data_IF_827777793006
#
_entry.id   IF_827777793006
#
_cell.length_a   1.000
_cell.length_b   1.000
_cell.length_c   1.000
_cell.angle_alpha   90.00
_cell.angle_beta   90.00
_cell.angle_gamma   90.00
#
_symmetry.space_group_name_H-M   'P 1'
#
loop_
_entity.id
_entity.type
_entity.pdbx_description
1 polymer ?
#
# COMPACT_ATOMS: atom_id res chain seq x y z
N UNK A 1 -21.16 20.86 1.49
CA UNK A 1 -20.39 20.08 1.11
C UNK A 1 -19.12 20.71 1.36
N UNK A 2 -17.65 19.97 2.38
CA UNK A 2 -16.55 21.09 2.54
C UNK A 2 -15.78 19.86 1.62
N UNK A 3 -14.94 20.82 0.89
CA UNK A 3 -13.53 20.11 -0.21
C UNK A 3 -12.50 20.12 0.76
N UNK A 4 -12.35 19.01 1.34
CA UNK A 4 -10.86 18.89 1.95
C UNK A 4 -9.61 18.93 1.39
N UNK A 5 -9.80 18.27 0.04
CA UNK A 5 -9.09 17.99 -0.42
C UNK A 5 -8.57 19.08 -2.11
N UNK A 6 -8.10 20.18 -2.10
CA UNK A 6 -8.22 21.40 -3.09
C UNK A 6 -6.74 20.60 -3.56
N UNK A 7 -6.35 19.40 -4.24
CA UNK A 7 -5.08 19.54 -4.76
C UNK A 7 -5.04 18.81 -6.21
N UNK A 8 -4.55 18.92 -6.90
CA UNK A 8 -4.59 18.82 -8.19
C UNK A 8 -3.15 18.10 -8.73
N UNK A 9 -2.97 17.06 -9.19
CA UNK A 9 -2.28 15.99 -10.10
C UNK A 9 -1.83 15.83 -11.53
N UNK A 10 -1.00 17.36 -11.90
CA UNK A 10 -0.87 16.85 -13.19
C UNK A 10 0.08 16.26 -14.07
N UNK A 11 -0.04 16.06 -14.95
CA UNK A 11 0.73 14.40 -15.71
C UNK A 11 1.97 14.62 -15.75
N UNK A 12 2.62 16.01 -16.30
CA UNK A 12 4.05 16.34 -15.86
C UNK A 12 4.79 15.81 -14.60
N UNK A 13 3.72 15.91 -13.15
CA UNK A 13 4.34 15.44 -12.07
C UNK A 13 3.89 14.24 -11.55
N UNK A 14 2.38 13.97 -12.33
CA UNK A 14 2.23 12.51 -11.98
C UNK A 14 3.92 11.49 -12.84
N UNK A 15 4.05 12.00 -13.73
CA UNK A 15 5.39 11.70 -14.69
C UNK A 15 6.50 11.33 -13.72
N UNK A 16 6.65 12.84 -13.21
CA UNK A 16 8.44 12.82 -12.14
C UNK A 16 8.21 11.97 -10.94
N UNK A 17 7.21 11.69 -10.11
CA UNK A 17 6.49 10.48 -9.32
C UNK A 17 7.46 9.16 -9.54
N UNK A 18 6.68 8.93 -10.79
CA UNK A 18 6.56 7.77 -11.21
C UNK A 18 8.03 7.41 -11.87
N UNK A 19 8.80 8.61 -12.39
CA UNK A 19 10.27 7.93 -12.42
C UNK A 19 10.97 8.13 -11.03
N UNK A 20 10.89 8.73 -9.78
CA UNK A 20 11.11 8.69 -8.86
C UNK A 20 11.35 7.30 -8.18
N UNK A 21 9.95 6.85 -8.24
CA UNK A 21 9.54 5.26 -7.94
C UNK A 21 10.50 3.98 -8.81
N UNK A 22 10.72 4.78 -9.66
CA UNK A 22 11.30 3.47 -11.22
C UNK A 22 13.05 3.49 -10.37
N UNK A 23 13.58 4.70 -10.04
CA UNK A 23 15.09 4.93 -9.55
C UNK A 23 14.86 4.67 -8.19
N UNK A 24 14.03 4.74 -7.51
CA UNK A 24 14.08 3.71 -5.87
C UNK A 24 13.93 2.33 -6.04
N UNK A 25 13.68 1.45 -7.18
CA UNK A 25 13.67 0.44 -7.70
C UNK A 25 14.96 0.36 -7.96
N UNK A 26 15.77 1.19 -8.74
CA UNK A 26 17.09 0.77 -9.80
C UNK A 26 18.03 0.83 -8.22
N UNK A 27 18.06 1.44 -7.11
CA UNK A 27 18.80 1.56 -6.27
C UNK A 27 18.66 0.48 -5.25
N UNK A 28 17.42 -0.17 -5.20
CA UNK A 28 17.42 -1.36 -4.55
C UNK A 28 16.66 -2.61 -5.50
N UNK A 29 18.06 -2.45 -6.50
CA UNK A 29 17.93 -4.03 -7.13
C UNK A 29 18.18 -5.73 -6.82
N UNK A 30 19.05 -5.22 -5.14
CA UNK A 30 18.92 -6.80 -4.71
C UNK A 30 17.53 -7.43 -4.19
N UNK A 31 16.80 -6.49 -4.05
CA UNK A 31 15.81 -6.62 -3.42
C UNK A 31 14.76 -8.00 -3.82
N UNK A 32 14.55 -8.82 -3.27
CA UNK A 32 14.04 -10.67 -3.58
C UNK A 32 12.16 -10.39 -3.15
N UNK A 33 11.82 -11.21 -4.26
CA UNK A 33 10.37 -11.62 -3.88
C UNK A 33 9.98 -12.88 -3.72
N UNK A 34 9.63 -13.41 -2.71
CA UNK A 34 9.39 -14.45 -1.81
C UNK A 34 8.35 -15.06 -2.04
N UNK A 35 8.38 -16.30 -2.52
CA UNK A 35 7.07 -17.29 -2.63
C UNK A 35 6.46 -17.32 -1.16
N UNK A 36 5.38 -17.49 -1.18
CA UNK A 36 4.59 -17.97 -0.29
C UNK A 36 4.62 -18.76 0.30
N UNK A 37 5.28 -20.18 -0.05
CA UNK A 37 5.85 -21.62 0.43
C UNK A 37 7.01 -20.84 1.68
N UNK A 38 7.76 -19.98 0.75
CA UNK A 38 9.33 -19.67 1.33
C UNK A 38 8.81 -18.90 2.37
N UNK A 39 8.11 -17.99 2.74
CA UNK A 39 7.40 -17.08 3.45
C UNK A 39 6.99 -17.97 4.89
N UNK A 40 6.70 -19.15 4.49
CA UNK A 40 6.12 -19.97 5.65
C UNK A 40 7.30 -20.82 6.52
N UNK A 41 8.24 -21.33 5.34
CA UNK A 41 9.63 -22.00 5.91
C UNK A 41 10.74 -21.58 6.54
N UNK A 42 10.57 -20.61 6.12
CA UNK A 42 11.87 -19.45 7.01
C UNK A 42 11.58 -19.14 8.30
N UNK A 43 12.35 -19.02 9.30
CA UNK A 43 12.16 -18.82 10.36
C UNK A 43 12.72 -17.59 10.43
N UNK A 44 11.26 -16.87 10.93
CA UNK A 44 11.73 -14.89 10.51
C UNK A 44 11.85 -14.75 11.83
N UNK A 45 12.74 -13.73 12.20
CA UNK A 45 13.47 -12.84 13.02
C UNK A 45 12.37 -11.23 12.83
N UNK A 46 11.54 -11.40 13.57
CA UNK A 46 10.97 -10.13 14.48
C UNK A 46 11.67 -9.07 15.09
N UNK A 47 11.46 -7.95 15.71
CA UNK A 47 11.75 -6.98 16.06
C UNK A 47 12.09 -7.18 17.65
N UNK A 48 10.78 -8.34 17.73
CA UNK A 48 11.39 -8.78 19.63
C UNK A 48 12.10 -9.97 19.58
N UNK A 49 12.78 -10.84 18.31
CA UNK A 49 14.03 -11.65 18.51
C UNK A 49 15.21 -10.64 18.06
N UNK A 50 15.43 -9.65 17.68
CA UNK A 50 16.91 -8.78 17.13
C UNK A 50 17.76 -8.78 18.26
N UNK A 51 17.56 -8.39 19.68
CA UNK A 51 17.97 -7.90 20.58
C UNK A 51 18.45 -9.24 20.69
N UNK A 52 17.99 -10.97 21.06
CA UNK A 52 18.73 -12.00 21.10
C UNK A 52 19.67 -12.41 19.97
N UNK A 53 19.34 -12.23 18.89
CA UNK A 53 20.72 -12.46 17.24
C UNK A 53 21.88 -11.33 17.48
N UNK A 54 21.36 -9.96 17.97
CA UNK A 54 22.57 -9.34 18.34
C UNK A 54 23.29 -9.49 19.58
N UNK A 55 22.32 -10.17 20.12
CA UNK A 55 23.37 -10.73 21.61
C UNK A 55 24.00 -12.08 21.40
N UNK A 56 23.30 -13.22 20.68
CA UNK A 56 24.15 -14.35 20.32
C UNK A 56 25.77 -14.18 19.51
N UNK A 57 25.39 -13.02 18.53
CA UNK A 57 26.40 -12.76 17.78
C UNK A 57 27.73 -12.20 18.62
N UNK A 58 27.11 -11.21 19.56
CA UNK A 58 28.24 -10.53 19.97
C UNK A 58 28.90 -11.30 21.21
N UNK A 59 28.50 -12.58 21.81
CA UNK A 59 28.97 -13.47 22.34
C UNK A 59 29.48 -14.56 22.00
N UNK A 60 29.25 -14.72 20.63
CA UNK A 60 30.19 -15.43 20.14
C UNK A 60 31.19 -15.55 19.15
N UNK A 61 31.40 -14.09 19.18
CA UNK A 61 32.69 -13.21 18.75
C UNK A 61 33.75 -13.52 19.47
N UNK A 62 33.28 -13.60 21.32
CA UNK A 62 34.44 -13.32 22.52
C UNK A 62 34.52 -14.68 22.88
N UNK A 63 33.74 -15.33 22.22
CA UNK A 63 33.74 -16.94 23.43
C UNK A 63 33.81 -18.44 21.81
N UNK A 64 35.28 -18.52 21.99
CA UNK A 64 35.61 -19.83 21.09
C UNK A 64 34.99 -20.85 20.72
N UNK A 65 34.42 -20.97 21.98
CA UNK A 65 33.41 -22.53 22.26
C UNK A 65 32.23 -22.48 21.91
N UNK A 66 31.45 -21.43 21.73
CA UNK A 66 30.22 -21.00 20.89
C UNK A 66 30.40 -20.37 19.73
N UNK A 67 31.27 -20.07 19.02
CA UNK A 67 31.21 -19.45 17.60
C UNK A 67 31.43 -20.76 16.31
N UNK A 68 30.65 -20.29 15.43
CA UNK A 68 29.88 -21.43 14.31
C UNK A 68 31.00 -21.16 13.50
N UNK A 69 32.03 -19.95 13.76
CA UNK A 69 32.70 -19.57 12.70
C UNK A 69 33.00 -18.02 11.47
N UNK A 70 34.12 -17.51 11.71
CA UNK A 70 34.04 -16.42 11.47
C UNK A 70 33.46 -15.45 10.40
N UNK A 71 33.62 -16.22 9.41
CA UNK A 71 32.46 -16.23 8.02
C UNK A 71 30.86 -15.93 8.26
N UNK A 72 30.37 -17.20 9.37
CA UNK A 72 29.51 -17.06 9.20
C UNK A 72 28.91 -15.88 10.80
N UNK A 73 29.88 -15.42 11.37
CA UNK A 73 29.20 -14.15 12.45
C UNK A 73 29.33 -12.53 11.24
N UNK A 74 30.47 -12.64 10.11
CA UNK A 74 30.95 -11.94 9.39
C UNK A 74 29.19 -11.73 8.47
N UNK A 75 28.70 -12.56 7.88
CA UNK A 75 27.52 -12.76 7.28
C UNK A 75 26.53 -12.49 8.40
N UNK A 76 26.10 -13.39 9.63
CA UNK A 76 25.20 -12.24 10.28
C UNK A 76 24.97 -10.87 10.78
N UNK A 77 25.87 -10.30 10.85
CA UNK A 77 26.04 -8.95 11.06
C UNK A 77 25.95 -8.39 9.78
N UNK A 78 26.14 -8.37 8.61
CA UNK A 78 25.41 -8.00 7.54
C UNK A 78 23.98 -8.00 6.91
N UNK A 79 23.74 -9.53 7.28
CA UNK A 79 22.05 -9.35 7.54
C UNK A 79 21.48 -8.92 8.46
N UNK A 80 22.33 -8.49 9.50
CA UNK A 80 21.44 -7.73 10.70
C UNK A 80 21.36 -6.22 10.02
N UNK A 81 22.44 -5.72 9.87
CA UNK A 81 22.60 -4.25 8.93
C UNK A 81 21.60 -4.52 8.11
N UNK A 82 21.18 -4.74 6.89
CA UNK A 82 20.32 -5.27 5.99
C UNK A 82 18.76 -5.08 6.63
N UNK A 83 18.87 -6.21 7.38
CA UNK A 83 17.52 -5.74 8.35
C UNK A 83 17.46 -4.13 8.96
N UNK A 84 17.99 -3.70 9.68
CA UNK A 84 17.89 -2.90 10.42
C UNK A 84 17.75 -1.69 9.27
N UNK A 85 18.12 -1.50 7.92
CA UNK A 85 18.16 -0.57 7.10
C UNK A 85 17.16 -0.49 6.17
N UNK A 86 17.10 -1.87 6.25
CA UNK A 86 15.32 -1.91 5.25
C UNK A 86 14.06 -1.58 5.99
N UNK A 87 14.05 -2.05 7.39
CA UNK A 87 13.41 -1.74 8.31
C UNK A 87 12.81 -0.02 8.50
N UNK A 88 13.75 0.47 8.52
CA UNK A 88 13.89 1.93 8.26
C UNK A 88 13.08 2.33 7.31
N UNK A 89 13.55 1.68 5.43
CA UNK A 89 12.83 2.30 4.25
C UNK A 89 11.59 1.66 4.62
N UNK A 90 11.48 0.12 5.12
CA UNK A 90 10.12 -0.34 4.90
C UNK A 90 9.10 0.72 5.34
N UNK A 91 9.20 1.71 7.19
CA UNK A 91 8.63 2.18 7.57
C UNK A 91 8.21 3.76 6.76
N UNK A 92 8.98 4.36 5.81
CA UNK A 92 8.98 5.41 5.15
C UNK A 92 8.06 5.67 3.74
N UNK A 93 8.37 3.94 3.34
CA UNK A 93 7.50 3.60 2.51
C UNK A 93 6.15 3.41 2.49
N UNK A 94 5.90 2.75 3.79
CA UNK A 94 4.44 2.22 4.07
C UNK A 94 3.58 3.98 4.92
N UNK A 95 4.37 4.62 5.31
CA UNK A 95 3.70 6.07 5.81
C UNK A 95 3.50 7.06 4.67
N UNK A 96 4.42 6.75 3.49
CA UNK A 96 3.99 7.42 1.95
C UNK A 96 2.55 6.44 1.99
N UNK A 97 3.00 5.39 1.80
CA UNK A 97 1.51 4.54 1.14
C UNK A 97 0.64 4.95 1.72
N UNK A 98 0.55 5.11 2.83
CA UNK A 98 -0.90 5.59 3.93
C UNK A 98 -1.61 6.72 3.42
N UNK A 99 -0.86 7.26 3.45
CA UNK A 99 -0.99 9.05 2.95
C UNK A 99 -1.85 9.15 1.10
N UNK A 100 -0.83 8.48 0.72
CA UNK A 100 -1.42 8.41 -0.71
C UNK A 100 -3.09 7.58 -0.98
N UNK A 101 -2.88 6.82 -0.08
CA UNK A 101 -4.41 5.71 0.08
C UNK A 101 -5.25 6.35 0.40
N UNK A 102 -5.16 7.68 1.77
CA UNK A 102 -6.06 8.03 2.33
C UNK A 102 -6.33 9.33 1.51
N UNK A 103 -5.36 9.59 0.38
CA UNK A 103 -5.76 11.18 0.22
C UNK A 103 -6.75 10.62 -1.41
N UNK A 104 -6.18 9.51 -1.55
CA UNK A 104 -7.14 9.06 -3.09
C UNK A 104 -8.58 8.64 -2.05
N UNK A 105 -8.66 7.90 -1.17
CA UNK A 105 -10.05 7.86 -1.14
C UNK A 105 -11.13 8.72 -0.58
N UNK A 106 -10.19 9.98 0.12
CA UNK A 106 -10.94 11.09 0.20
C UNK A 106 -11.26 11.86 -0.40
N UNK A 107 -10.34 12.02 -2.15
CA UNK A 107 -10.32 12.67 -3.16
C UNK A 107 -11.98 11.58 -3.48
N UNK A 108 -11.70 10.90 -3.68
CA UNK A 108 -13.20 9.90 -4.09
C UNK A 108 -14.52 9.67 -3.61
N UNK A 109 -14.61 9.54 -1.97
CA UNK A 109 -15.50 10.00 -1.53
C UNK A 109 -16.48 11.72 -2.15
N UNK A 110 -15.37 12.56 -1.99
CA UNK A 110 -16.08 14.29 -2.37
C UNK A 110 -16.36 14.16 -3.98
N UNK A 111 -15.18 13.27 -5.16
CA UNK A 111 -16.30 13.14 -6.37
C UNK A 111 -17.57 12.34 -6.43
N UNK A 112 -17.51 11.59 -5.41
CA UNK A 112 -18.53 10.69 -5.51
C UNK A 112 -19.50 11.00 -5.17
N UNK A 113 -19.58 12.04 -3.54
CA UNK A 113 -21.10 12.80 -3.42
C UNK A 113 -21.57 14.01 -4.30
N UNK A 114 -20.53 14.49 -5.01
CA UNK A 114 -21.03 15.47 -6.08
C UNK A 114 -21.96 14.76 -7.04
N UNK A 115 -21.69 13.56 -7.52
CA UNK A 115 -22.07 12.87 -8.52
C UNK A 115 -23.15 12.14 -7.84
N UNK A 116 -23.37 11.95 -6.76
CA UNK A 116 -25.15 11.38 -6.13
C UNK A 116 -26.30 12.51 -6.31
N UNK A 117 -25.33 13.88 -5.80
CA UNK A 117 -26.34 14.86 -5.75
C UNK A 117 -26.57 15.03 -6.79
N UNK A 118 -26.25 15.06 -8.19
CA UNK A 118 -26.19 15.19 -9.48
C UNK A 118 -27.24 14.26 -9.90
N UNK A 119 -26.96 13.35 -9.80
CA UNK A 119 -28.29 12.26 -9.76
C UNK A 119 -29.18 12.20 -8.86
N UNK A 120 -29.50 12.81 -8.09
CA UNK A 120 -30.82 13.36 -6.80
C UNK A 120 -31.24 14.50 -7.63
N UNK A 121 -30.96 15.54 -8.27
CA UNK A 121 -30.87 16.57 -8.68
C UNK A 121 -31.85 15.86 -10.13
N UNK A 122 -30.86 15.35 -10.88
CA UNK A 122 -31.42 14.84 -12.32
C UNK A 122 -33.13 14.15 -12.39
N UNK A 123 -33.25 13.39 -11.05
CA UNK A 123 -34.45 12.49 -10.84
C UNK A 123 -35.47 13.62 -10.25
N UNK A 124 -35.02 14.67 -9.74
CA UNK A 124 -35.86 15.86 -9.23
C UNK A 124 -36.67 16.65 -10.47
N UNK A 125 -35.78 16.78 -12.11
CA UNK A 125 -36.18 17.66 -12.44
C UNK A 125 -37.35 16.45 -13.29
N UNK A 126 -36.60 15.36 -13.41
CA UNK A 126 -37.69 14.67 -14.04
C UNK A 126 -39.11 14.39 -13.65
N UNK A 127 -38.87 14.38 -12.48
CA UNK A 127 -40.60 14.48 -11.30
C UNK A 127 -41.13 16.02 -12.32
N UNK A 128 -40.35 17.01 -12.51
CA UNK A 128 -40.89 17.96 -13.08
C UNK A 128 -41.14 18.28 -14.13
N UNK A 129 -40.88 16.73 -14.93
CA UNK A 129 -40.95 16.67 -16.22
C UNK A 129 -40.34 17.55 -17.52
N UNK A 130 -39.10 17.68 -16.84
CA UNK A 130 -38.38 18.21 -17.54
C UNK A 130 -37.76 17.39 -18.91
N UNK A 131 -37.26 18.14 -20.19
CA UNK A 131 -37.30 17.36 -21.09
C UNK A 131 -35.84 16.64 -21.47
N UNK A 132 -35.89 15.93 -21.68
CA UNK A 132 -34.39 14.90 -21.94
C UNK A 132 -33.93 13.85 -20.49
N UNK A 133 -34.72 15.04 -19.41
CA UNK A 133 -34.27 13.76 -18.23
C UNK A 133 -34.36 12.58 -18.00
N UNK A 134 -35.61 11.78 -18.81
CA UNK A 134 -35.20 10.16 -18.66
C UNK A 134 -33.93 9.70 -19.00
N UNK A 135 -33.53 9.86 -20.02
CA UNK A 135 -32.55 9.12 -21.17
C UNK A 135 -30.89 9.91 -19.30
N UNK A 136 -31.08 10.50 -19.13
CA UNK A 136 -30.09 10.91 -18.15
C UNK A 136 -29.70 9.90 -16.74
N UNK A 137 -31.57 10.14 -16.04
CA UNK A 137 -31.92 9.06 -14.92
C UNK A 137 -31.75 8.13 -15.68
N UNK A 138 -31.97 7.18 -16.49
CA UNK A 138 -31.77 5.88 -16.92
C UNK A 138 -30.12 6.05 -16.92
N UNK A 139 -29.68 6.47 -17.58
CA UNK A 139 -28.21 6.56 -17.87
C UNK A 139 -27.22 6.00 -16.68
N UNK A 140 -27.10 7.35 -16.12
CA UNK A 140 -26.62 7.10 -14.53
C UNK A 140 -26.97 6.37 -13.58
N UNK A 141 -28.55 5.76 -13.69
CA UNK A 141 -28.95 4.54 -12.92
C UNK A 141 -28.62 3.26 -13.15
N UNK A 142 -28.16 3.04 -14.51
CA UNK A 142 -27.28 1.99 -15.08
C UNK A 142 -25.72 1.61 -14.16
N UNK A 143 -25.05 2.68 -14.52
CA UNK A 143 -23.85 2.80 -13.96
C UNK A 143 -24.00 2.82 -12.39
N UNK A 144 -25.15 3.46 -11.37
CA UNK A 144 -24.91 3.64 -9.96
C UNK A 144 -25.15 1.92 -9.43
N UNK A 145 -26.10 1.49 -10.31
CA UNK A 145 -26.51 -0.20 -10.12
C UNK A 145 -25.40 -1.09 -10.28
N UNK A 146 -24.52 -0.91 -11.04
CA UNK A 146 -23.28 -1.45 -11.35
C UNK A 146 -22.23 -1.65 -10.55
N UNK A 147 -22.11 -0.26 -9.11
CA UNK A 147 -21.26 -0.31 -8.65
C UNK A 147 -21.59 -0.90 -7.57
N UNK A 148 -22.79 -1.21 -7.28
CA UNK A 148 -23.49 -1.71 -6.16
C UNK A 148 -23.37 -3.17 -6.01
N UNK A 149 -22.77 -3.92 -7.21
CA UNK A 149 -22.47 -5.89 -7.12
C UNK A 149 -21.64 -5.41 -5.65
N UNK A 150 -20.88 -7.00 -5.14
CA UNK A 150 -20.16 -6.73 -3.96
C UNK A 150 -19.17 -7.13 -4.88
N UNK A 151 -18.12 -6.26 -4.49
CA UNK A 151 -16.72 -6.52 -4.56
C UNK A 151 -16.36 -8.24 -4.05
N UNK A 152 -15.56 -8.55 -4.72
CA UNK A 152 -15.25 -10.24 -4.45
C UNK A 152 -14.17 -9.94 -2.83
N UNK A 153 -15.07 -10.64 -1.88
CA UNK A 153 -14.60 -10.83 -1.11
C UNK A 153 -13.28 -11.73 -1.37
N UNK A 154 -12.56 -11.02 -0.87
CA UNK A 154 -10.61 -11.86 -0.70
C UNK A 154 -11.29 -13.44 -0.07
N UNK A 155 -11.17 -14.19 -0.47
CA UNK A 155 -11.35 -15.40 0.52
C UNK A 155 -9.83 -15.77 0.99
N UNK A 156 -10.32 -15.10 2.24
CA UNK A 156 -10.00 -15.37 3.70
C UNK A 156 -10.21 -16.91 4.05
N UNK A 157 -10.29 -17.96 3.52
CA UNK A 157 -10.57 -19.35 4.32
C UNK A 157 -9.13 -19.99 4.36
N UNK A 158 -9.33 -19.83 5.79
CA UNK A 158 -8.30 -20.64 6.79
C UNK A 158 -9.11 -22.20 6.85
N UNK A 159 -8.13 -23.10 6.43
CA UNK A 159 -8.47 -24.26 7.17
C UNK A 159 -6.21 -24.95 7.41
#
# INVERSE_FOLDING_TARGET
MENRIDATLPEELKGQILQGITGLRALMAFLILLSESDKHSIQQMDDGRKPFTEKARELATRTPTINPGDALLVNAEHDLNLYSGLAIIENELTQLLEMVSDTKQLAGAEAYEVSRFIYMKAKMALKMKEPGMQAIVDELGKLFKMTSSPSLKANSTAK
#
